data_IF_443270006221
#
_entry.id   IF_443270006221
#
_cell.length_a   1.000
_cell.length_b   1.000
_cell.length_c   1.000
_cell.angle_alpha   90.00
_cell.angle_beta   90.00
_cell.angle_gamma   90.00
#
_symmetry.space_group_name_H-M   'P 1'
#
loop_
_entity.id
_entity.type
_entity.pdbx_description
1 polymer ?
#
# COMPACT_ATOMS: atom_id res chain seq x y z
N UNK A 1 -2.99 17.33 -16.31
CA UNK A 1 -1.72 16.65 -17.21
C UNK A 1 -0.81 17.71 -16.99
N UNK A 2 -0.85 18.97 -17.26
CA UNK A 2 0.08 20.08 -16.93
C UNK A 2 0.54 20.02 -15.02
N UNK A 3 -0.31 19.89 -14.33
CA UNK A 3 -0.29 20.32 -12.64
C UNK A 3 0.92 18.84 -12.14
N UNK A 4 0.43 17.86 -12.95
CA UNK A 4 1.89 16.72 -12.41
C UNK A 4 2.88 16.67 -13.13
N UNK A 5 3.26 17.02 -14.04
CA UNK A 5 4.34 17.79 -14.61
C UNK A 5 5.43 18.41 -13.78
N UNK A 6 4.38 19.92 -13.17
CA UNK A 6 4.90 20.80 -12.60
C UNK A 6 5.38 20.43 -11.61
N UNK A 7 4.16 19.06 -10.83
CA UNK A 7 4.65 18.67 -9.58
C UNK A 7 5.96 17.90 -10.03
N UNK A 8 6.09 16.95 -10.65
CA UNK A 8 7.23 16.38 -10.89
C UNK A 8 8.74 17.19 -11.04
N UNK A 9 8.74 18.19 -11.59
CA UNK A 9 9.58 19.09 -12.11
C UNK A 9 9.88 19.85 -10.58
N UNK A 10 8.96 20.34 -9.62
CA UNK A 10 9.18 20.95 -8.39
C UNK A 10 10.12 19.87 -7.74
N UNK A 11 9.94 18.23 -7.27
CA UNK A 11 10.57 17.63 -6.87
C UNK A 11 11.76 16.87 -7.31
N UNK A 12 12.33 17.38 -8.21
CA UNK A 12 13.48 17.48 -9.32
C UNK A 12 13.86 16.00 -9.75
N UNK A 13 12.29 15.12 -10.40
CA UNK A 13 12.61 13.88 -11.58
C UNK A 13 12.12 14.37 -12.62
N UNK A 14 11.85 15.29 -13.01
CA UNK A 14 11.71 16.08 -14.59
C UNK A 14 12.48 17.76 -14.60
N UNK A 15 12.85 17.99 -15.91
CA UNK A 15 13.15 19.30 -16.43
C UNK A 15 12.46 19.63 -17.60
N UNK A 16 11.40 20.49 -16.86
CA UNK A 16 10.88 21.68 -18.68
C UNK A 16 11.23 22.67 -19.45
N UNK A 17 11.48 22.40 -20.29
CA UNK A 17 12.08 23.50 -21.05
C UNK A 17 10.88 24.22 -21.83
N UNK A 18 11.16 25.71 -21.17
CA UNK A 18 9.95 26.65 -21.95
C UNK A 18 10.08 26.61 -23.82
N UNK A 19 9.10 26.49 -24.14
CA UNK A 19 8.94 27.09 -26.22
C UNK A 19 9.67 25.98 -26.85
N UNK A 20 9.63 24.76 -26.37
CA UNK A 20 9.88 23.61 -27.19
C UNK A 20 8.83 22.53 -27.10
N UNK A 21 8.45 21.62 -28.31
CA UNK A 21 7.36 20.56 -28.45
C UNK A 21 8.16 19.25 -27.44
N UNK A 22 9.50 19.11 -27.27
CA UNK A 22 9.46 18.02 -26.79
C UNK A 22 10.80 18.30 -25.39
N UNK A 23 10.20 19.52 -24.47
CA UNK A 23 11.54 19.92 -23.39
C UNK A 23 11.20 19.53 -22.33
N UNK A 24 10.71 18.41 -22.26
CA UNK A 24 10.37 17.82 -20.86
C UNK A 24 12.02 16.77 -20.94
N UNK A 25 12.78 16.70 -20.35
CA UNK A 25 13.93 15.66 -19.43
C UNK A 25 14.05 15.04 -18.46
N UNK A 26 14.08 13.66 -18.81
CA UNK A 26 14.07 13.23 -16.82
C UNK A 26 15.34 13.89 -16.21
N UNK A 27 15.68 13.97 -15.53
CA UNK A 27 16.86 14.16 -14.55
C UNK A 27 17.21 12.94 -14.01
N UNK A 28 18.44 12.26 -14.80
CA UNK A 28 19.28 11.03 -14.33
C UNK A 28 20.11 11.25 -12.90
N UNK A 29 20.70 12.55 -12.90
CA UNK A 29 21.49 13.03 -11.87
C UNK A 29 21.38 13.32 -10.71
N UNK A 30 20.16 12.81 -10.08
CA UNK A 30 19.98 13.10 -8.42
C UNK A 30 20.87 11.84 -7.67
N UNK A 31 21.91 12.49 -7.01
CA UNK A 31 22.31 11.65 -5.69
C UNK A 31 21.36 10.92 -5.16
N UNK A 32 20.55 10.10 -5.59
CA UNK A 32 19.99 9.04 -4.98
C UNK A 32 20.40 7.63 -5.29
N UNK A 33 20.80 6.78 -4.24
CA UNK A 33 21.41 5.25 -4.73
C UNK A 33 19.79 4.75 -5.08
N UNK A 34 20.34 4.08 -5.65
CA UNK A 34 19.16 2.83 -6.80
C UNK A 34 18.42 2.60 -5.38
N UNK A 35 18.69 2.06 -4.41
CA UNK A 35 18.09 1.35 -3.38
C UNK A 35 17.44 2.35 -2.58
N UNK A 36 17.52 3.82 -2.85
CA UNK A 36 16.20 4.33 -1.89
C UNK A 36 15.06 4.23 -2.45
N UNK A 37 15.09 3.92 -3.48
CA UNK A 37 13.58 3.59 -4.17
C UNK A 37 12.72 2.30 -4.63
N UNK A 38 13.99 1.68 -3.96
CA UNK A 38 13.43 -0.03 -4.37
C UNK A 38 12.27 -0.51 -3.21
N UNK A 39 11.34 -0.67 -4.09
CA UNK A 39 10.40 -1.68 -2.84
C UNK A 39 10.18 -2.99 -3.04
N UNK A 40 9.56 -4.09 -2.37
CA UNK A 40 9.13 -5.13 -2.42
C UNK A 40 7.40 -5.44 -2.68
N UNK A 41 7.43 -5.61 -3.65
CA UNK A 41 6.19 -6.16 -4.34
C UNK A 41 5.76 -7.42 -3.93
N UNK A 42 4.91 -7.46 -2.47
CA UNK A 42 4.77 -9.06 -1.70
C UNK A 42 3.15 -9.25 -2.60
N UNK A 43 3.09 -10.26 -3.03
CA UNK A 43 1.98 -11.25 -3.82
C UNK A 43 1.27 -11.97 -3.28
N UNK A 44 1.24 -13.41 -3.34
CA UNK A 44 1.09 -14.51 -2.40
C UNK A 44 1.56 -14.29 -0.72
N UNK A 45 1.14 -13.81 -0.11
CA UNK A 45 1.76 -15.00 1.78
C UNK A 45 1.52 -16.34 1.83
N UNK A 46 2.64 -16.94 1.82
CA UNK A 46 2.30 -18.31 2.20
C UNK A 46 2.00 -18.19 4.21
N UNK A 47 1.12 -19.12 3.91
CA UNK A 47 0.80 -19.30 5.79
C UNK A 47 1.55 -19.57 6.43
N UNK A 48 1.30 -18.74 8.11
CA UNK A 48 2.33 -18.69 8.95
C UNK A 48 3.53 -18.31 8.32
N UNK A 49 4.18 -17.73 7.21
CA UNK A 49 5.26 -16.72 6.85
C UNK A 49 4.95 -15.56 7.41
N UNK A 50 6.07 -15.03 7.86
CA UNK A 50 6.32 -13.54 7.22
C UNK A 50 5.93 -12.59 6.39
N UNK A 51 4.88 -11.64 6.26
CA UNK A 51 4.77 -10.68 5.10
C UNK A 51 5.80 -10.65 4.10
N UNK A 52 7.06 -10.08 5.11
CA UNK A 52 7.98 -9.55 3.79
C UNK A 52 9.14 -10.49 3.80
N UNK A 53 8.87 -11.90 4.47
CA UNK A 53 9.57 -13.30 3.71
C UNK A 53 9.87 -13.22 2.37
N UNK A 54 11.43 -13.41 2.19
CA UNK A 54 11.57 -13.47 0.41
C UNK A 54 11.12 -14.27 -0.36
N UNK A 55 10.42 -15.73 0.01
CA UNK A 55 9.63 -16.33 -0.62
C UNK A 55 8.45 -15.49 -0.91
N UNK A 56 7.92 -14.53 -0.41
CA UNK A 56 6.62 -13.87 -0.33
C UNK A 56 6.86 -12.70 -1.78
N UNK A 57 7.93 -12.31 -2.15
CA UNK A 57 8.34 -11.40 -2.59
C UNK A 57 8.19 -11.36 -4.08
N UNK A 58 7.10 -10.63 -5.05
CA UNK A 58 7.55 -11.10 -6.69
C UNK A 58 8.25 -10.56 -7.85
N UNK A 59 8.56 -9.15 -7.03
CA UNK A 59 9.30 -8.29 -7.58
C UNK A 59 9.11 -7.19 -6.62
N UNK A 60 10.64 -6.30 -7.40
CA UNK A 60 10.81 -4.60 -6.55
C UNK A 60 10.04 -4.00 -7.81
N UNK A 61 10.04 -2.86 -7.03
CA UNK A 61 9.49 -1.35 -7.78
C UNK A 61 10.51 -0.47 -7.49
N UNK A 62 10.89 0.44 -8.47
CA UNK A 62 11.55 1.75 -8.26
C UNK A 62 10.28 2.51 -7.83
N UNK A 63 10.28 3.31 -6.90
CA UNK A 63 9.40 4.31 -6.55
C UNK A 63 9.53 5.30 -5.75
N UNK A 64 9.70 6.61 -6.22
CA UNK A 64 10.59 7.60 -4.88
C UNK A 64 9.76 7.96 -3.57
N UNK A 65 10.22 7.90 -2.86
CA UNK A 65 10.17 8.27 -1.39
C UNK A 65 9.36 8.88 -1.05
N UNK A 66 8.57 9.93 -1.68
CA UNK A 66 7.81 11.10 -1.40
C UNK A 66 6.80 11.09 -2.16
N UNK A 67 6.48 9.82 -3.23
CA UNK A 67 5.43 9.80 -4.37
C UNK A 67 3.96 9.84 -3.49
N UNK A 68 3.82 8.81 -2.21
CA UNK A 68 2.88 9.36 -1.57
C UNK A 68 3.06 10.42 -0.77
N UNK A 69 1.87 10.79 0.32
CA UNK A 69 2.38 11.63 1.37
C UNK A 69 2.33 11.60 2.82
N UNK A 70 3.05 10.01 3.02
CA UNK A 70 3.38 9.22 3.89
C UNK A 70 4.76 8.64 3.80
N UNK A 71 5.60 8.10 4.25
CA UNK A 71 6.79 6.97 4.35
C UNK A 71 5.52 5.81 3.74
N UNK A 72 6.49 4.69 3.55
CA UNK A 72 5.76 3.57 3.50
C UNK A 72 6.87 2.28 3.11
N UNK A 73 6.62 1.32 3.32
CA UNK A 73 7.61 0.40 3.78
C UNK A 73 7.79 -1.03 2.48
N UNK A 74 6.23 -1.29 1.76
CA UNK A 74 6.48 -2.11 0.71
C UNK A 74 5.33 -1.97 0.02
N UNK A 75 4.85 -2.39 -1.22
CA UNK A 75 3.65 -2.68 -1.46
C UNK A 75 3.28 -4.16 -1.46
N UNK A 76 1.75 -4.18 -1.28
CA UNK A 76 1.07 -5.37 -1.44
C UNK A 76 -0.07 -5.42 -2.76
N UNK A 77 0.47 -6.77 -3.29
CA UNK A 77 -0.85 -6.97 -4.53
C UNK A 77 -2.17 -7.56 -3.64
N UNK A 78 -3.03 -6.70 -4.15
CA UNK A 78 -4.69 -7.08 -3.73
C UNK A 78 -4.90 -7.91 -4.51
N UNK A 79 -5.54 -9.11 -3.79
CA UNK A 79 -6.35 -10.20 -4.26
C UNK A 79 -7.52 -10.24 -3.80
N UNK A 80 -8.39 -10.62 -4.73
CA UNK A 80 -9.93 -10.42 -4.72
C UNK A 80 -10.46 -9.15 -4.51
N UNK A 81 -12.00 -8.94 -4.26
CA UNK A 81 -12.56 -7.46 -4.62
C UNK A 81 -13.17 -7.39 -3.02
N UNK A 82 -13.26 -7.61 -2.30
CA UNK A 82 -13.75 -7.07 -0.56
C UNK A 82 -13.45 -5.85 -0.52
N UNK A 83 -12.72 -5.23 -1.41
CA UNK A 83 -12.11 -3.67 -1.46
C UNK A 83 -12.98 -2.98 -2.33
N UNK A 84 -13.88 -3.24 -3.25
CA UNK A 84 -14.25 -2.87 -4.52
C UNK A 84 -14.62 -1.17 -4.59
N UNK A 85 -15.40 -0.97 -3.20
CA UNK A 85 -16.21 0.08 -3.04
C UNK A 85 -15.71 1.08 -2.89
N UNK A 86 -14.20 1.02 -1.98
CA UNK A 86 -13.28 1.76 -1.58
C UNK A 86 -12.66 2.08 -2.99
N UNK A 87 -12.69 1.67 -4.10
CA UNK A 87 -11.60 2.01 -5.05
C UNK A 87 -10.58 0.93 -5.02
N UNK A 88 -10.43 0.31 -4.33
CA UNK A 88 -9.70 -1.01 -4.73
C UNK A 88 -9.34 -2.55 -5.23
N UNK A 89 -9.24 -2.56 -6.14
CA UNK A 89 -9.42 -3.67 -7.06
C UNK A 89 -8.53 -4.71 -7.25
N UNK A 90 -8.52 -6.22 -7.75
CA UNK A 90 -7.55 -6.91 -8.10
C UNK A 90 -6.38 -6.77 -8.62
N UNK A 91 -5.23 -7.31 -7.78
CA UNK A 91 -3.72 -6.56 -9.00
C UNK A 91 -3.66 -5.56 -8.45
N UNK A 92 -4.57 -4.48 -7.83
CA UNK A 92 -3.88 -3.25 -7.34
C UNK A 92 -2.78 -3.46 -6.35
N UNK A 93 -1.93 -2.22 -6.01
CA UNK A 93 -0.64 -2.23 -5.33
C UNK A 93 -0.98 -1.28 -4.25
N UNK A 94 -1.51 -2.00 -2.84
CA UNK A 94 -1.11 -1.02 -1.71
C UNK A 94 0.29 -0.35 -1.31
N UNK A 95 0.66 0.64 -1.08
CA UNK A 95 1.69 1.05 -0.39
C UNK A 95 1.38 0.91 1.07
N UNK A 96 1.98 0.36 1.87
CA UNK A 96 1.81 -0.69 3.06
C UNK A 96 3.02 0.48 3.69
N UNK A 97 2.24 1.08 4.70
CA UNK A 97 3.29 1.50 6.28
C UNK A 97 3.59 0.64 7.02
N UNK A 98 4.19 -0.29 8.05
CA UNK A 98 4.67 -1.09 8.92
C UNK A 98 3.42 -0.21 10.13
N UNK A 99 3.18 -0.45 10.74
CA UNK A 99 2.38 0.17 11.88
C UNK A 99 1.71 -0.58 12.52
N UNK A 100 1.28 -0.60 13.84
CA UNK A 100 0.12 -0.94 15.28
C UNK A 100 -0.69 0.18 15.31
N UNK A 101 -0.47 1.43 14.84
CA UNK A 101 -1.01 2.40 15.39
C UNK A 101 -1.79 2.95 14.19
N UNK A 102 -2.97 2.24 14.63
CA UNK A 102 -4.44 2.22 13.69
C UNK A 102 -5.83 2.88 14.13
N UNK A 103 -6.34 3.94 13.65
CA UNK A 103 -7.10 4.59 14.36
C UNK A 103 -9.06 3.97 13.38
N UNK A 104 -10.07 4.23 13.73
CA UNK A 104 -11.42 3.66 12.94
C UNK A 104 -11.26 4.47 11.76
N UNK A 105 -11.65 3.79 10.88
CA UNK A 105 -11.87 4.27 9.69
C UNK A 105 -10.50 4.04 8.29
N UNK A 106 -9.37 4.25 9.01
CA UNK A 106 -8.11 3.31 8.47
C UNK A 106 -8.36 1.86 8.02
N UNK A 107 -7.86 2.06 6.39
CA UNK A 107 -7.19 0.72 5.30
C UNK A 107 -6.26 0.02 5.91
N UNK A 108 -6.69 -1.39 6.78
CA UNK A 108 -4.99 -1.75 7.23
C UNK A 108 -4.70 -3.04 6.65
N UNK A 109 -3.98 -3.46 6.98
CA UNK A 109 -3.73 -4.90 6.61
C UNK A 109 -3.71 -5.82 7.63
N UNK A 110 -4.15 -6.67 7.81
CA UNK A 110 -4.58 -7.54 8.61
C UNK A 110 -4.42 -8.53 9.02
N UNK A 111 -3.36 -9.55 10.09
CA UNK A 111 -3.33 -11.22 9.70
C UNK A 111 -4.16 -11.67 11.12
N UNK A 112 -5.11 -12.02 10.51
CA UNK A 112 -6.13 -13.19 11.47
C UNK A 112 -5.80 -14.49 11.59
N UNK A 113 -4.97 -15.52 12.22
CA UNK A 113 -4.43 -16.79 12.45
C UNK A 113 -3.15 -16.60 10.88
N UNK A 114 -3.47 -17.72 9.67
CA UNK A 114 -2.49 -17.57 9.50
C UNK A 114 -2.63 -16.46 8.23
N UNK A 115 -3.30 -15.70 7.67
CA UNK A 115 -4.05 -15.19 6.79
C UNK A 115 -3.97 -13.67 6.79
N UNK A 116 -3.22 -12.85 5.87
CA UNK A 116 -3.21 -11.26 5.56
C UNK A 116 -4.82 -11.14 4.56
N UNK A 117 -4.99 -10.02 5.34
CA UNK A 117 -6.24 -9.76 4.78
C UNK A 117 -6.32 -7.71 4.63
N UNK A 118 -7.31 -7.02 3.80
CA UNK A 118 -7.24 -6.02 3.59
C UNK A 118 -8.50 -5.62 4.03
N UNK A 119 -8.69 -4.69 4.62
CA UNK A 119 -10.03 -4.45 5.26
C UNK A 119 -10.30 -3.24 6.04
N UNK A 120 -11.20 -2.23 6.16
CA UNK A 120 -11.62 -1.24 7.28
C UNK A 120 -11.29 -1.74 8.57
N UNK A 121 -10.50 -0.74 9.89
CA UNK A 121 -10.18 -1.32 10.80
C UNK A 121 -11.53 0.07 11.44
N UNK A 122 -12.13 -1.28 12.61
CA UNK A 122 -13.17 -0.56 13.40
C UNK A 122 -12.98 -1.08 14.68
N UNK A 123 -12.55 -0.36 15.88
CA UNK A 123 -12.65 -0.98 17.32
C UNK A 123 -13.97 -0.83 17.74
N UNK A 124 -14.68 -1.62 17.97
CA UNK A 124 -16.01 -1.72 18.91
C UNK A 124 -16.08 -1.59 20.32
N UNK A 125 -14.95 -2.11 20.92
CA UNK A 125 -14.67 -2.25 22.33
C UNK A 125 -13.45 -2.32 22.61
N UNK A 126 -12.97 -2.27 23.89
CA UNK A 126 -11.40 -3.25 24.47
C UNK A 126 -11.26 -4.25 23.98
N UNK A 127 -11.76 -5.47 23.55
CA UNK A 127 -12.06 -6.52 22.96
C UNK A 127 -12.40 -6.98 21.87
N UNK A 128 -13.18 -6.05 21.17
CA UNK A 128 -13.92 -6.61 19.78
C UNK A 128 -13.22 -5.62 18.97
N UNK A 129 -12.83 -6.33 17.70
CA UNK A 129 -12.49 -5.53 16.46
C UNK A 129 -13.24 -5.81 15.48
N UNK A 130 -13.86 -4.75 14.71
CA UNK A 130 -14.12 -5.83 13.21
C UNK A 130 -13.11 -5.07 11.64
N UNK A 131 -13.36 -5.61 11.18
CA UNK A 131 -12.37 -5.24 9.71
C UNK A 131 -13.71 -5.60 9.06
N UNK A 132 -13.91 -4.59 8.49
CA UNK A 132 -14.58 -4.37 7.18
C UNK A 132 -14.56 -4.35 6.01
N UNK A 133 -15.33 -5.03 5.17
CA UNK A 133 -15.08 -5.09 3.86
C UNK A 133 -15.36 -4.14 3.50
N UNK A 134 -15.46 -3.14 2.19
CA UNK A 134 -15.97 -2.14 1.02
C UNK A 134 -16.71 -3.12 0.04
N UNK A 135 -17.44 -3.90 0.60
CA UNK A 135 -18.41 -4.93 -0.79
C UNK A 135 -19.23 -5.54 0.42
N UNK A 136 -20.40 -4.88 -0.60
CA UNK A 136 -21.72 -5.46 -0.17
C UNK A 136 -21.95 -7.35 0.13
N UNK A 137 -21.52 -7.78 -0.80
CA UNK A 137 -21.11 -9.28 -1.43
C UNK A 137 -20.14 -10.53 -0.40
N UNK A 138 -19.52 -9.21 0.61
CA UNK A 138 -18.47 -9.83 1.62
C UNK A 138 -19.16 -9.01 3.51
N UNK A 139 -18.37 -10.05 3.83
CA UNK A 139 -19.24 -10.01 5.92
C UNK A 139 -17.87 -9.50 6.42
N UNK A 140 -18.69 -8.41 7.22
CA UNK A 140 -17.80 -8.13 8.17
C UNK A 140 -16.68 -9.74 9.45
N UNK A 141 -15.56 -9.23 9.28
CA UNK A 141 -15.00 -10.28 10.24
C UNK A 141 -14.81 -9.63 11.69
N UNK A 142 -15.41 -10.30 12.53
CA UNK A 142 -15.84 -9.80 13.97
C UNK A 142 -14.24 -10.77 14.74
N UNK A 143 -13.38 -9.69 14.99
CA UNK A 143 -11.97 -10.27 16.38
C UNK A 143 -12.65 -10.15 17.51
N UNK A 144 -12.39 -11.14 18.54
CA UNK A 144 -12.25 -11.11 19.78
C UNK A 144 -10.96 -11.46 20.41
N UNK A 145 -10.35 -10.39 21.22
CA UNK A 145 -8.81 -10.28 20.81
C UNK A 145 -8.47 -11.25 22.45
N UNK A 146 -9.40 -11.70 22.85
CA UNK A 146 -9.61 -12.74 23.68
C UNK A 146 -8.95 -14.21 23.52
N UNK A 147 -9.64 -14.06 22.12
CA UNK A 147 -9.72 -15.55 21.73
C UNK A 147 -8.86 -15.71 20.40
N UNK A 148 -9.10 -14.59 19.47
CA UNK A 148 -8.58 -14.91 18.37
C UNK A 148 -7.16 -13.99 18.41
N UNK A 149 -6.46 -14.48 17.28
CA UNK A 149 -4.94 -13.87 17.26
C UNK A 149 -5.50 -12.79 15.78
N UNK A 150 -4.87 -11.36 16.05
CA UNK A 150 -4.81 -10.74 15.51
C UNK A 150 -3.69 -9.52 15.49
N UNK A 151 -3.20 -9.55 14.42
CA UNK A 151 -1.46 -8.87 14.34
C UNK A 151 -2.14 -7.83 12.83
N UNK A 152 -2.16 -6.46 13.48
CA UNK A 152 -2.17 -5.02 12.53
C UNK A 152 -0.61 -5.18 12.09
N UNK A 153 -0.53 -5.21 10.47
CA UNK A 153 0.82 -5.08 9.95
C UNK A 153 1.39 -4.05 9.31
N UNK A 154 0.32 -3.17 9.12
CA UNK A 154 0.50 -2.17 8.34
C UNK A 154 -0.96 -1.51 8.07
N UNK A 155 -0.64 -0.14 7.86
CA UNK A 155 -1.87 0.36 6.93
C UNK A 155 -1.87 1.03 5.62
N UNK A 156 -2.62 0.78 4.79
CA UNK A 156 -2.54 1.62 3.31
C UNK A 156 -2.39 3.16 3.50
N UNK A 157 -1.38 3.70 2.71
CA UNK A 157 -0.94 4.89 2.10
C UNK A 157 -1.16 5.38 1.00
N UNK A 158 -1.49 5.27 0.24
CA UNK A 158 -1.52 4.69 -1.12
C UNK A 158 -2.10 3.61 -2.00
N UNK A 159 -1.89 3.60 -3.44
CA UNK A 159 -2.68 2.55 -4.09
C UNK A 159 -1.51 3.03 -5.56
N UNK A 160 -1.14 2.22 -6.39
CA UNK A 160 -0.36 1.88 -7.47
C UNK A 160 -1.48 1.22 -8.64
N UNK A 161 -2.11 1.48 -9.73
CA UNK A 161 -2.87 0.58 -10.28
C UNK A 161 -1.98 0.62 -11.70
N UNK A 162 -1.69 -0.18 -12.66
CA UNK A 162 -1.54 -0.73 -13.72
C UNK A 162 -2.36 -0.89 -14.67
N UNK A 163 -2.52 0.02 -15.71
CA UNK A 163 -3.74 -0.17 -16.81
C UNK A 163 -2.66 -1.28 -17.90
#
# INVERSE_FOLDING_TARGET
AETHLRALEKKGFISIESGTSRGISILESQEYSENDYEYPVIGLVAAGSPTLAEENIEKTINCPKSFFNSNFDYFLKVKGLSMKNAGIMEDDLIAVKKTTDVKNGDIVIARIDDEVTVKFFRRKSLKIIELEPANEEYTNIVVNLETDQLHIEGKSVGLLRKN
#
